data_IF_929751386888
#
_entry.id   IF_929751386888
#
_cell.length_a   1.000
_cell.length_b   1.000
_cell.length_c   1.000
_cell.angle_alpha   90.00
_cell.angle_beta   90.00
_cell.angle_gamma   90.00
#
_symmetry.space_group_name_H-M   'P 1'
#
loop_
_entity.id
_entity.type
_entity.pdbx_description
1 polymer ?
#
# COMPACT_ATOMS: atom_id res chain seq x y z
N UNK A 1 37.02 -41.82 71.34
CA UNK A 1 36.32 -42.67 70.39
C UNK A 1 35.75 -41.24 69.37
N UNK A 2 35.78 -41.77 68.33
CA UNK A 2 35.92 -40.64 67.24
C UNK A 2 34.29 -41.24 66.66
N UNK A 3 32.89 -40.44 66.02
CA UNK A 3 32.43 -40.46 65.43
C UNK A 3 31.87 -39.89 63.76
N UNK A 4 32.95 -40.62 62.94
CA UNK A 4 32.23 -39.77 61.79
C UNK A 4 31.12 -39.89 61.53
N UNK A 5 30.19 -38.83 61.13
CA UNK A 5 28.85 -38.73 60.50
C UNK A 5 29.34 -38.48 58.77
N UNK A 6 29.25 -39.18 57.81
CA UNK A 6 29.00 -39.11 56.28
C UNK A 6 27.77 -38.31 56.24
N UNK A 7 27.88 -36.79 55.57
CA UNK A 7 26.75 -36.01 54.80
C UNK A 7 26.63 -36.33 53.94
N UNK A 8 25.55 -36.69 53.21
CA UNK A 8 25.61 -36.96 51.57
C UNK A 8 25.90 -35.72 50.67
N UNK A 9 26.48 -35.52 50.13
CA UNK A 9 26.42 -34.55 49.33
C UNK A 9 25.42 -34.61 48.11
N UNK A 10 24.28 -33.69 48.42
CA UNK A 10 23.88 -34.15 47.40
C UNK A 10 23.62 -32.62 46.19
N UNK A 11 24.49 -33.44 45.08
CA UNK A 11 25.41 -32.64 44.02
C UNK A 11 23.50 -32.21 43.00
N UNK A 12 23.01 -30.90 43.29
CA UNK A 12 21.89 -30.55 42.29
C UNK A 12 22.69 -29.56 40.95
N UNK A 13 22.72 -30.74 40.22
CA UNK A 13 23.22 -30.39 38.80
C UNK A 13 21.81 -29.65 38.14
N UNK A 14 21.68 -27.85 38.36
CA UNK A 14 20.52 -27.49 37.47
C UNK A 14 21.26 -27.82 36.15
N UNK A 15 20.97 -27.95 35.43
CA UNK A 15 20.81 -28.24 33.62
C UNK A 15 20.07 -27.30 33.32
N UNK A 16 21.25 -26.22 33.17
CA UNK A 16 20.40 -24.88 32.15
C UNK A 16 20.24 -24.70 30.63
N UNK A 17 19.04 -25.73 30.10
CA UNK A 17 18.93 -25.92 28.78
C UNK A 17 18.74 -24.46 28.11
N UNK A 18 19.37 -24.25 26.93
CA UNK A 18 19.43 -23.45 26.14
C UNK A 18 18.20 -23.13 25.83
N UNK A 19 17.49 -21.54 26.07
CA UNK A 19 16.64 -21.44 25.56
C UNK A 19 16.42 -20.61 24.32
N UNK A 20 16.46 -21.46 22.79
CA UNK A 20 16.77 -21.49 21.48
C UNK A 20 16.06 -19.87 21.27
N UNK A 21 16.29 -18.67 21.38
CA UNK A 21 16.22 -17.44 21.54
C UNK A 21 15.06 -17.49 19.35
N UNK A 22 13.56 -17.79 19.59
CA UNK A 22 13.53 -18.17 18.15
C UNK A 22 13.08 -16.40 17.43
N UNK A 23 14.16 -15.99 16.65
CA UNK A 23 14.50 -14.93 16.02
C UNK A 23 13.06 -14.28 15.10
N UNK A 24 12.20 -13.89 15.99
CA UNK A 24 10.50 -13.45 15.10
C UNK A 24 10.46 -12.92 13.91
N UNK A 25 10.36 -13.78 13.20
CA UNK A 25 10.51 -13.68 11.64
C UNK A 25 9.62 -12.83 10.91
N UNK A 26 10.29 -11.41 10.64
CA UNK A 26 10.34 -10.38 10.83
C UNK A 26 10.03 -9.86 9.19
N UNK A 27 8.40 -9.24 9.12
CA UNK A 27 8.34 -9.45 7.37
C UNK A 27 8.15 -7.29 7.81
N UNK A 28 8.32 -6.69 6.62
CA UNK A 28 7.64 -5.66 6.38
C UNK A 28 6.52 -4.98 5.42
N UNK A 29 5.64 -3.94 5.87
CA UNK A 29 5.00 -3.25 4.99
C UNK A 29 5.64 -2.83 3.60
N UNK A 30 5.12 -3.28 2.14
CA UNK A 30 5.89 -2.81 0.98
C UNK A 30 4.88 -1.31 0.98
N UNK A 31 4.12 -0.87 1.28
CA UNK A 31 3.20 0.12 0.96
C UNK A 31 2.25 0.72 2.11
N UNK A 32 1.70 2.15 2.26
CA UNK A 32 0.66 1.91 3.54
C UNK A 32 -0.10 0.83 3.31
N UNK A 33 -0.91 0.73 4.69
CA UNK A 33 -1.40 -0.78 4.71
C UNK A 33 -2.64 -0.25 6.05
N UNK A 34 -3.68 -1.54 5.97
CA UNK A 34 -4.61 -1.01 6.67
C UNK A 34 -4.57 -2.58 7.50
N UNK A 35 -3.78 -2.52 8.87
CA UNK A 35 -4.60 -3.52 9.81
C UNK A 35 -5.51 -3.63 10.32
N UNK A 36 -6.24 -4.47 10.79
CA UNK A 36 -7.70 -4.58 10.60
C UNK A 36 -8.06 -5.75 11.87
N UNK A 37 -9.20 -5.60 12.12
CA UNK A 37 -9.48 -6.36 13.37
C UNK A 37 -9.81 -8.26 13.05
N UNK A 38 -9.74 -8.37 11.68
CA UNK A 38 -10.06 -9.75 11.03
C UNK A 38 -9.74 -9.90 9.54
N UNK A 39 -10.17 -11.27 9.37
CA UNK A 39 -9.37 -11.05 7.88
C UNK A 39 -9.87 -10.84 6.47
N UNK A 40 -10.54 -9.78 6.58
CA UNK A 40 -11.42 -9.26 5.32
C UNK A 40 -11.62 -7.81 4.95
N UNK A 41 -11.47 -7.15 3.95
CA UNK A 41 -11.59 -5.62 4.15
C UNK A 41 -12.41 -4.57 4.71
N UNK A 42 -13.32 -5.42 5.14
CA UNK A 42 -14.51 -4.60 5.61
C UNK A 42 -14.39 -4.53 7.60
N UNK A 43 -13.70 -5.54 8.17
CA UNK A 43 -13.48 -5.34 9.54
C UNK A 43 -12.93 -3.68 10.12
N UNK A 44 -12.88 -3.87 11.28
CA UNK A 44 -12.61 -2.61 11.74
C UNK A 44 -11.19 -2.07 11.48
N UNK A 45 -10.80 -1.04 11.60
CA UNK A 45 -9.31 -0.43 11.45
C UNK A 45 -8.54 -0.80 12.88
N UNK A 46 -7.72 -1.27 12.85
CA UNK A 46 -6.89 -1.57 14.18
C UNK A 46 -5.41 -0.15 14.23
N UNK A 47 -4.93 -0.13 13.05
CA UNK A 47 -3.53 0.40 12.71
C UNK A 47 -3.77 1.09 10.96
N UNK A 48 -3.10 2.58 11.08
CA UNK A 48 -2.21 2.52 9.58
C UNK A 48 -1.02 2.51 9.52
N UNK A 49 -0.60 1.64 9.05
CA UNK A 49 1.00 1.40 8.57
C UNK A 49 1.68 2.14 7.44
N UNK A 50 3.00 2.59 7.33
CA UNK A 50 3.50 3.21 6.59
C UNK A 50 4.22 2.21 5.94
N UNK A 51 5.04 2.50 4.81
CA UNK A 51 5.76 1.45 4.15
C UNK A 51 6.96 1.22 4.56
N UNK A 52 7.70 0.17 4.69
CA UNK A 52 8.98 -0.18 5.11
C UNK A 52 8.96 -0.09 7.14
N UNK A 53 7.29 -0.60 7.48
CA UNK A 53 7.07 -0.99 8.77
C UNK A 53 7.29 -2.07 9.39
N UNK A 54 8.47 -2.50 10.35
CA UNK A 54 8.35 -3.67 10.65
C UNK A 54 7.12 -4.55 11.41
N UNK A 55 6.73 -5.98 11.44
CA UNK A 55 5.74 -6.46 11.69
C UNK A 55 6.28 -7.80 11.98
N UNK A 56 5.61 -8.56 13.42
CA UNK A 56 6.16 -10.16 13.39
C UNK A 56 4.67 -10.26 13.00
N UNK A 57 4.95 -11.90 12.46
CA UNK A 57 3.76 -12.40 11.62
C UNK A 57 3.62 -13.73 12.33
N UNK A 58 2.59 -13.54 12.87
CA UNK A 58 2.17 -14.73 13.90
C UNK A 58 1.63 -15.77 12.96
N UNK A 59 1.18 -16.01 11.80
CA UNK A 59 0.52 -17.10 10.73
C UNK A 59 -0.07 -16.03 9.95
N UNK A 60 -0.87 -16.97 8.85
CA UNK A 60 -1.56 -16.59 7.50
C UNK A 60 -3.19 -17.64 7.75
N UNK A 61 -3.46 -17.05 7.16
CA UNK A 61 -5.17 -18.11 6.65
C UNK A 61 -4.67 -18.71 5.57
N UNK A 62 -5.47 -20.05 5.29
CA UNK A 62 -5.62 -20.58 4.08
C UNK A 62 -5.10 -19.68 2.63
N UNK A 63 -4.62 -20.60 2.23
CA UNK A 63 -3.94 -19.68 0.67
C UNK A 63 -3.29 -18.28 1.23
N UNK A 64 -2.80 -18.21 2.28
CA UNK A 64 -2.13 -17.53 2.60
C UNK A 64 -2.61 -15.54 2.45
N UNK A 65 -3.90 -15.59 2.19
CA UNK A 65 -4.14 -14.26 1.12
C UNK A 65 -4.43 -12.85 2.35
N UNK A 66 -4.54 -13.39 4.07
CA UNK A 66 -4.30 -12.57 5.21
C UNK A 66 -3.71 -12.96 6.32
N UNK A 67 -2.49 -12.52 6.42
CA UNK A 67 -1.71 -12.95 8.29
C UNK A 67 -2.19 -12.02 9.27
N UNK A 68 -2.04 -12.53 10.49
CA UNK A 68 -2.12 -11.95 11.81
C UNK A 68 -0.89 -11.55 11.84
N UNK A 69 -0.94 -10.27 12.32
CA UNK A 69 0.66 -9.50 12.71
C UNK A 69 0.45 -8.80 13.84
N UNK A 70 1.98 -8.79 14.16
CA UNK A 70 1.94 -8.06 15.61
C UNK A 70 2.84 -6.84 15.56
N UNK A 71 3.00 -5.54 16.14
CA UNK A 71 3.20 -4.23 16.17
C UNK A 71 4.35 -4.13 17.10
N UNK A 72 5.28 -3.82 17.32
CA UNK A 72 6.32 -3.28 18.73
C UNK A 72 5.78 -2.84 19.60
N UNK A 73 4.34 -1.89 19.32
CA UNK A 73 3.74 -0.89 20.17
C UNK A 73 2.30 -2.00 20.99
N UNK A 74 2.19 -2.81 20.51
CA UNK A 74 1.26 -4.09 21.06
C UNK A 74 0.46 -4.33 20.22
N UNK A 75 -0.15 -3.55 19.17
CA UNK A 75 -1.20 -3.94 18.14
C UNK A 75 -1.19 -5.08 17.58
N UNK A 76 -1.94 -5.97 17.70
CA UNK A 76 -2.02 -6.91 16.52
C UNK A 76 -3.55 -6.77 15.64
N UNK A 77 -3.32 -7.59 15.15
CA UNK A 77 -3.95 -7.51 13.88
C UNK A 77 -3.71 -8.00 12.16
N UNK A 78 -5.49 -8.38 11.49
CA UNK A 78 -4.71 -8.48 10.38
C UNK A 78 -4.78 -7.80 9.09
N UNK A 79 -3.37 -7.93 8.20
CA UNK A 79 -3.20 -7.61 6.89
C UNK A 79 -3.36 -8.45 6.14
N UNK A 80 -3.65 -7.83 4.86
CA UNK A 80 -3.76 -8.49 3.40
C UNK A 80 -2.19 -8.93 2.72
N UNK A 81 -2.10 -9.93 2.54
CA UNK A 81 -0.59 -10.91 2.81
C UNK A 81 0.15 -9.70 1.67
N UNK A 82 -0.36 -9.53 0.31
CA UNK A 82 0.29 -9.10 -0.89
C UNK A 82 1.11 -7.77 -0.74
N UNK A 83 0.83 -7.45 0.47
CA UNK A 83 1.45 -5.80 1.16
C UNK A 83 1.87 -6.14 2.31
N UNK A 84 2.73 -7.42 2.43
CA UNK A 84 3.68 -7.47 3.48
C UNK A 84 5.10 -7.96 2.98
N UNK A 85 6.08 -7.86 2.35
CA UNK A 85 7.18 -8.72 1.70
C UNK A 85 8.02 -9.05 3.33
N UNK A 86 8.67 -10.61 2.79
CA UNK A 86 9.72 -11.12 4.03
C UNK A 86 11.19 -11.18 2.86
N UNK A 87 12.15 -10.82 4.45
CA UNK A 87 13.28 -10.84 3.91
C UNK A 87 13.91 -12.39 3.74
N UNK A 88 13.78 -12.98 2.40
CA UNK A 88 14.23 -14.54 1.93
C UNK A 88 15.44 -14.48 1.44
N UNK A 89 16.49 -15.10 1.48
CA UNK A 89 18.08 -15.63 0.46
C UNK A 89 17.90 -14.42 0.04
N UNK A 90 18.30 -12.79 1.14
CA UNK A 90 18.73 -12.13 0.98
C UNK A 90 17.52 -11.07 -0.16
N UNK A 91 16.89 -11.10 -0.45
CA UNK A 91 15.41 -11.01 -1.27
C UNK A 91 14.48 -10.65 -0.87
N UNK A 92 13.57 -9.38 -0.87
CA UNK A 92 12.33 -9.13 -0.27
C UNK A 92 11.09 -9.80 -1.06
N UNK A 93 10.66 -11.03 -0.86
CA UNK A 93 9.98 -11.64 -1.60
C UNK A 93 8.49 -11.24 -0.63
N UNK A 94 6.89 -11.50 -1.91
CA UNK A 94 5.83 -11.05 -1.15
C UNK A 94 4.85 -12.24 0.25
N UNK A 95 5.16 -12.05 0.92
CA UNK A 95 4.01 -12.73 1.61
C UNK A 95 3.22 -13.87 1.19
N UNK A 96 2.45 -13.26 0.54
CA UNK A 96 1.23 -14.18 -0.34
C UNK A 96 1.61 -14.89 -0.84
N UNK A 97 2.86 -14.94 -1.84
CA UNK A 97 3.45 -16.00 -2.61
C UNK A 97 4.04 -17.20 -2.09
N UNK A 98 4.81 -16.65 -0.66
CA UNK A 98 6.39 -17.49 -0.94
C UNK A 98 5.73 -17.84 0.80
N UNK A 99 4.76 -18.06 1.19
CA UNK A 99 4.23 -18.11 2.92
C UNK A 99 4.69 -19.32 3.11
N UNK A 100 4.16 -20.56 2.13
CA UNK A 100 4.54 -21.74 2.71
C UNK A 100 6.45 -22.17 2.43
N UNK A 101 7.39 -21.39 1.51
CA UNK A 101 8.56 -21.27 1.23
C UNK A 101 9.47 -21.06 2.49
N UNK A 102 8.34 -20.04 3.02
CA UNK A 102 9.24 -18.85 4.50
C UNK A 102 8.22 -19.93 5.42
N UNK A 103 8.21 -20.77 5.62
CA UNK A 103 7.30 -21.97 6.61
C UNK A 103 6.43 -20.77 7.82
N UNK A 104 5.63 -19.94 7.30
CA UNK A 104 4.32 -19.51 7.97
C UNK A 104 3.58 -20.17 8.04
N UNK A 105 2.81 -20.63 9.55
CA UNK A 105 1.86 -21.21 9.94
C UNK A 105 0.63 -20.83 9.30
N UNK A 106 -0.30 -22.05 8.71
CA UNK A 106 -1.68 -22.14 8.60
C UNK A 106 -2.44 -21.98 9.89
N UNK A 107 -3.49 -21.00 10.37
CA UNK A 107 -4.19 -20.56 11.14
C UNK A 107 -5.68 -19.97 11.07
N UNK A 108 -6.40 -20.54 12.02
CA UNK A 108 -7.67 -20.31 12.22
C UNK A 108 -8.25 -18.83 12.98
N UNK A 109 -8.92 -18.17 11.84
CA UNK A 109 -9.44 -16.90 12.99
C UNK A 109 -10.94 -17.49 13.37
N UNK A 110 -11.03 -17.20 14.90
CA UNK A 110 -11.96 -17.10 15.00
C UNK A 110 -12.42 -15.77 16.24
N UNK A 111 -13.70 -15.46 16.08
CA UNK A 111 -13.63 -14.24 15.77
C UNK A 111 -13.98 -13.78 17.21
N UNK A 112 -14.26 -14.57 18.10
CA UNK A 112 -15.37 -14.83 19.71
C UNK A 112 -13.71 -14.66 20.19
N UNK A 113 -12.38 -15.69 20.19
CA UNK A 113 -11.46 -15.38 21.03
C UNK A 113 -10.54 -14.42 20.43
N UNK A 114 -9.76 -14.38 19.50
CA UNK A 114 -9.51 -13.56 18.93
C UNK A 114 -9.57 -12.08 18.85
N UNK A 115 -11.02 -11.28 19.35
CA UNK A 115 -11.66 -9.64 19.96
C UNK A 115 -11.32 -9.62 21.34
N UNK A 116 -11.45 -11.39 22.04
CA UNK A 116 -11.87 -11.29 23.10
C UNK A 116 -10.68 -11.03 24.39
N UNK A 117 -9.32 -11.27 23.24
CA UNK A 117 -8.11 -11.54 23.65
C UNK A 117 -6.98 -9.71 23.37
N UNK A 118 -7.52 -9.18 21.96
CA UNK A 118 -6.63 -8.36 21.46
C UNK A 118 -7.61 -7.13 21.57
N UNK A 119 -8.95 -6.96 21.95
CA UNK A 119 -9.32 -5.67 21.63
C UNK A 119 -10.40 -5.03 23.25
N UNK A 120 -9.96 -5.89 24.05
CA UNK A 120 -10.94 -5.48 25.23
C UNK A 120 -10.57 -4.23 25.44
N UNK A 121 -9.93 -3.24 25.01
CA UNK A 121 -9.83 -2.13 25.94
C UNK A 121 -9.78 -0.95 24.23
N UNK A 122 -10.70 -1.37 23.68
CA UNK A 122 -10.79 -0.40 22.59
C UNK A 122 -11.98 0.14 22.39
N UNK A 123 -12.57 1.49 21.95
CA UNK A 123 -13.81 2.27 22.21
C UNK A 123 -14.57 1.05 21.26
N UNK A 124 -14.27 0.82 20.71
CA UNK A 124 -15.33 -0.34 19.41
C UNK A 124 -15.45 -1.59 20.17
N UNK A 125 -15.09 -2.20 21.04
CA UNK A 125 -15.28 -3.20 21.53
C UNK A 125 -16.55 -4.14 21.34
N UNK A 126 -17.35 -3.30 21.85
CA UNK A 126 -18.74 -4.23 22.06
C UNK A 126 -19.29 -4.24 20.52
N UNK A 127 -18.88 -4.16 19.47
CA UNK A 127 -19.80 -3.66 18.55
C UNK A 127 -19.27 -5.40 18.03
N UNK A 128 -18.34 -6.19 18.56
CA UNK A 128 -18.37 -7.76 18.30
C UNK A 128 -19.43 -8.51 17.80
N UNK A 129 -20.88 -8.54 18.70
CA UNK A 129 -21.79 -8.82 17.38
C UNK A 129 -22.56 -8.19 16.51
N UNK A 130 -22.19 -7.15 16.34
CA UNK A 130 -22.26 -7.08 14.84
C UNK A 130 -21.21 -7.08 13.66
N UNK A 131 -20.44 -7.91 13.99
CA UNK A 131 -19.20 -8.58 13.38
C UNK A 131 -19.49 -10.28 13.31
N UNK A 132 -20.04 -10.38 14.41
CA UNK A 132 -20.50 -12.19 14.16
C UNK A 132 -21.76 -12.56 13.47
N UNK A 133 -22.83 -11.37 13.64
CA UNK A 133 -23.65 -11.74 12.83
C UNK A 133 -23.83 -11.15 10.99
N UNK A 134 -22.91 -10.74 10.92
CA UNK A 134 -22.54 -10.49 9.42
C UNK A 134 -22.75 -11.94 8.13
N UNK A 135 -23.88 -11.70 7.51
CA UNK A 135 -23.76 -12.82 6.31
C UNK A 135 -22.39 -12.47 5.37
N UNK A 136 -21.94 -13.71 5.72
CA UNK A 136 -20.38 -13.66 5.01
C UNK A 136 -20.97 -14.01 3.43
N UNK A 137 -21.48 -12.59 2.97
CA UNK A 137 -21.47 -11.86 1.48
C UNK A 137 -20.37 -12.05 0.32
N UNK A 138 -20.32 -13.33 -0.38
CA UNK A 138 -19.10 -13.83 -1.33
C UNK A 138 -18.81 -12.73 -1.87
N UNK A 139 -17.45 -12.51 -2.26
CA UNK A 139 -16.49 -11.48 -3.26
C UNK A 139 -17.97 -11.65 -4.59
N UNK A 140 -18.13 -10.48 -4.58
CA UNK A 140 -18.88 -9.93 -6.19
C UNK A 140 -18.39 -10.34 -7.50
N UNK A 141 -18.95 -11.28 -8.03
CA UNK A 141 -18.09 -11.80 -9.40
C UNK A 141 -17.30 -10.99 -10.22
N UNK A 142 -16.12 -11.01 -10.21
CA UNK A 142 -15.27 -10.67 -11.10
C UNK A 142 -15.81 -10.03 -12.31
N UNK A 143 -16.54 -9.29 -12.85
CA UNK A 143 -17.35 -8.75 -14.30
C UNK A 143 -15.41 -8.67 -14.64
N UNK A 144 -15.29 -9.72 -15.69
CA UNK A 144 -14.63 -9.81 -16.94
C UNK A 144 -15.20 -9.00 -17.43
N UNK A 145 -14.79 -7.81 -17.59
CA UNK A 145 -14.90 -6.74 -18.66
C UNK A 145 -14.76 -7.37 -20.66
N UNK A 146 -15.42 -7.91 -21.35
CA UNK A 146 -15.04 -8.33 -22.56
C UNK A 146 -14.23 -7.72 -23.06
N UNK A 147 -13.57 -8.14 -23.93
CA UNK A 147 -12.37 -7.48 -24.69
C UNK A 147 -13.11 -6.77 -25.87
N UNK A 148 -12.60 -5.29 -26.14
CA UNK A 148 -12.80 -4.27 -26.84
C UNK A 148 -13.68 -4.90 -27.99
N UNK A 149 -14.67 -4.91 -29.00
CA UNK A 149 -15.00 -5.54 -30.18
C UNK A 149 -13.75 -5.09 -31.15
N UNK A 150 -13.32 -5.86 -32.00
CA UNK A 150 -12.22 -4.46 -32.95
C UNK A 150 -13.43 -3.94 -33.97
N UNK A 151 -12.99 -2.67 -33.84
CA UNK A 151 -13.77 -1.96 -35.19
C UNK A 151 -13.65 -2.21 -36.01
N UNK A 152 -14.40 -2.19 -37.24
CA UNK A 152 -14.14 -2.38 -38.52
C UNK A 152 -13.38 -0.92 -39.46
N UNK A 153 -12.18 -1.49 -39.67
CA UNK A 153 -11.37 -0.53 -40.32
C UNK A 153 -11.94 0.62 -41.36
N UNK A 154 -11.93 1.69 -41.42
CA UNK A 154 -12.96 2.17 -42.45
C UNK A 154 -12.34 1.95 -44.23
N UNK A 155 -13.17 1.96 -45.42
CA UNK A 155 -12.73 1.72 -46.28
C UNK A 155 -11.70 2.16 -47.26
N UNK A 156 -10.57 1.71 -47.30
CA UNK A 156 -9.41 2.66 -48.00
C UNK A 156 -10.22 2.97 -49.36
N UNK A 157 -10.27 4.13 -49.45
CA UNK A 157 -10.23 4.73 -50.61
C UNK A 157 -8.98 4.96 -51.80
N UNK A 158 -9.04 3.92 -52.38
CA UNK A 158 -8.31 3.94 -53.69
C UNK A 158 -7.77 5.26 -54.37
N UNK A 159 -6.65 5.46 -54.47
CA UNK A 159 -6.66 7.01 -54.99
C UNK A 159 -7.00 6.73 -56.62
N UNK A 160 -7.66 7.46 -57.35
CA UNK A 160 -8.51 6.91 -59.06
C UNK A 160 -7.41 7.87 -60.03
N UNK A 161 -7.23 6.79 -61.05
CA UNK A 161 -6.46 7.80 -61.89
C UNK A 161 -6.26 9.02 -62.51
N UNK A 162 -5.12 9.25 -62.57
CA UNK A 162 -5.45 10.68 -63.91
C UNK A 162 -5.69 10.87 -64.72
N UNK A 163 -6.71 12.21 -65.04
CA UNK A 163 -7.36 12.26 -65.98
C UNK A 163 -6.46 13.08 -66.81
N UNK A 164 -6.23 12.61 -68.48
CA UNK A 164 -5.59 13.67 -69.14
C UNK A 164 -6.20 14.93 -69.47
N UNK A 165 -5.34 15.99 -69.69
CA UNK A 165 -5.74 17.46 -69.39
C UNK A 165 -5.78 18.09 -70.39
N UNK A 166 -6.82 18.42 -71.06
CA UNK A 166 -6.69 19.87 -72.38
C UNK A 166 -6.43 20.85 -71.96
N UNK A 167 -5.64 21.36 -72.51
CA UNK A 167 -4.88 23.00 -72.28
C UNK A 167 -5.32 24.20 -72.44
N UNK A 168 -4.42 25.46 -72.95
CA UNK A 168 -4.55 26.65 -73.14
C UNK A 168 -4.90 27.80 -72.46
N UNK A 169 -3.87 29.15 -72.29
CA UNK A 169 -4.19 30.02 -71.67
C UNK A 169 -3.37 30.31 -70.34
N UNK A 170 -2.79 31.04 -69.38
CA UNK A 170 -1.97 32.22 -70.15
C UNK A 170 -1.40 33.26 -68.87
N UNK A 171 -0.59 33.61 -68.59
CA UNK A 171 -0.20 34.48 -67.78
C UNK A 171 1.13 34.46 -67.59
N UNK A 172 2.19 35.56 -67.56
CA UNK A 172 3.28 35.84 -67.21
C UNK A 172 3.79 36.53 -65.92
N UNK A 173 4.38 35.74 -64.87
CA UNK A 173 6.12 36.61 -64.20
C UNK A 173 6.18 35.85 -63.59
N UNK A 174 7.49 36.24 -62.70
CA UNK A 174 8.08 35.24 -61.66
C UNK A 174 8.82 36.62 -60.14
N UNK A 175 10.10 35.97 -59.57
CA UNK A 175 9.97 36.05 -58.11
C UNK A 175 10.77 36.82 -57.15
N UNK A 176 10.26 37.47 -56.11
CA UNK A 176 10.54 38.16 -55.22
C UNK A 176 10.03 38.40 -53.95
N UNK A 177 10.64 38.44 -52.65
CA UNK A 177 12.03 38.56 -52.03
C UNK A 177 12.02 39.68 -50.80
N UNK A 178 13.00 39.17 -49.95
CA UNK A 178 13.72 40.12 -48.74
C UNK A 178 12.48 40.81 -47.45
N UNK A 179 13.40 41.42 -46.70
CA UNK A 179 13.04 41.42 -45.35
C UNK A 179 13.98 42.72 -44.65
N UNK A 180 13.63 43.68 -43.88
CA UNK A 180 13.13 43.18 -42.22
C UNK A 180 12.12 44.25 -42.21
N UNK A 181 12.14 44.94 -41.31
CA UNK A 181 11.78 45.44 -39.96
C UNK A 181 10.75 46.77 -39.38
N UNK A 182 9.71 46.91 -38.98
CA UNK A 182 9.43 48.18 -37.75
C UNK A 182 8.62 48.81 -38.66
N UNK A 183 8.09 50.11 -37.76
CA UNK A 183 7.17 49.43 -36.46
C UNK A 183 6.84 50.92 -35.78
N UNK A 184 5.17 51.64 -35.24
CA UNK A 184 5.58 52.39 -34.44
C UNK A 184 3.54 52.46 -33.73
N UNK A 185 3.73 53.28 -32.54
CA UNK A 185 2.42 53.33 -32.07
C UNK A 185 1.79 54.56 -32.22
N UNK A 186 1.03 54.86 -31.14
CA UNK A 186 0.32 55.15 -29.67
C UNK A 186 -1.40 54.52 -30.49
N UNK A 187 -2.67 54.61 -29.28
CA UNK A 187 -3.01 55.46 -28.35
C UNK A 187 -3.99 54.75 -27.45
N UNK A 188 -3.98 54.73 -26.06
CA UNK A 188 -5.19 55.02 -25.13
C UNK A 188 -5.55 53.44 -25.05
N UNK A 189 -5.90 53.09 -23.74
CA UNK A 189 -5.96 53.60 -22.59
C UNK A 189 -6.82 52.57 -21.23
N UNK A 190 -6.02 52.80 -20.03
CA UNK A 190 -6.31 51.98 -18.97
C UNK A 190 -6.63 53.03 -17.70
N UNK A 191 -7.09 52.44 -16.17
CA UNK A 191 -7.18 51.57 -15.37
C UNK A 191 -7.99 50.74 -14.71
N UNK A 192 -7.88 49.51 -14.26
CA UNK A 192 -7.00 48.86 -12.90
C UNK A 192 -7.28 49.23 -11.83
N UNK A 193 -7.48 48.51 -10.71
CA UNK A 193 -7.13 48.39 -9.13
C UNK A 193 -8.05 47.30 -9.05
N UNK A 194 -7.47 46.65 -7.47
CA UNK A 194 -6.17 46.47 -7.38
C UNK A 194 -6.27 46.46 -5.48
N UNK A 195 -5.89 45.12 -4.91
CA UNK A 195 -5.66 45.35 -3.58
C UNK A 195 -6.65 44.04 -2.41
N UNK A 196 -6.17 43.50 -1.77
CA UNK A 196 -5.23 43.29 -1.29
C UNK A 196 -4.76 42.00 -0.16
N UNK A 197 -3.68 41.54 0.21
CA UNK A 197 -3.82 40.53 1.41
C UNK A 197 -2.52 41.08 2.31
N UNK A 198 -2.92 41.34 3.93
CA UNK A 198 -2.19 41.20 4.98
C UNK A 198 -0.85 40.12 5.03
N UNK A 199 0.70 40.75 5.52
CA UNK A 199 1.26 39.71 5.84
C UNK A 199 2.80 40.39 6.66
N UNK A 200 2.64 40.78 7.82
CA UNK A 200 3.33 40.81 8.83
C UNK A 200 3.31 40.74 10.08
N UNK A 201 4.22 40.65 11.06
CA UNK A 201 5.45 40.67 10.94
C UNK A 201 6.22 40.72 12.89
N UNK A 202 6.80 40.12 13.26
CA UNK A 202 7.39 39.38 14.43
C UNK A 202 8.89 40.33 14.52
N UNK A 203 8.66 41.08 16.09
CA UNK A 203 10.12 41.28 16.87
C UNK A 203 10.05 41.01 18.79
N UNK A 204 11.16 40.76 18.73
CA UNK A 204 11.32 39.91 20.12
C UNK A 204 11.65 40.75 21.20
N UNK A 205 11.62 39.82 22.42
CA UNK A 205 12.52 40.33 23.70
C UNK A 205 11.74 40.87 25.02
N UNK A 206 11.81 40.47 26.37
CA UNK A 206 12.56 39.35 27.08
C UNK A 206 11.44 39.61 28.61
N UNK A 207 11.85 39.29 29.81
CA UNK A 207 11.15 38.52 30.90
C UNK A 207 10.51 39.25 31.95
N UNK A 208 9.76 38.68 32.82
CA UNK A 208 10.29 38.70 34.06
C UNK A 208 9.60 37.31 34.96
#
# INVERSE_FOLDING_TARGET
MIRIRLLPLIAVACFSVPVAAIAQQQAFTSKNVNLRAGPARDYPLVAQLRPGTPVSVAGCINGYTWCDISLPDGNRGWVYAQNLNYPYQGNPVPVMTYGSSIGLPIIAFTLGAYWNQNYRNRPWYGQQSHWAHRPHRPRPPVNVRPPPRPHPKPPVVKPGRPHPQPGFGGGNRPPHGARPPGGNRPSGGRPSGGGGRPSNGGITLQPR
#
